data_IF_309844019303
#
_entry.id   IF_309844019303
#
_cell.length_a   1.000
_cell.length_b   1.000
_cell.length_c   1.000
_cell.angle_alpha   90.00
_cell.angle_beta   90.00
_cell.angle_gamma   90.00
#
_symmetry.space_group_name_H-M   'P 1'
#
loop_
_entity.id
_entity.type
_entity.pdbx_description
1 polymer ?
#
# COMPACT_ATOMS: atom_id res chain seq x y z
N UNK A 1 -7.62 -7.84 -6.53
CA UNK A 1 -6.31 -6.61 -6.45
C UNK A 1 -7.59 -5.77 -6.77
N UNK A 2 -7.05 -4.34 -5.68
CA UNK A 2 -7.79 -3.07 -6.24
C UNK A 2 -7.15 -2.23 -7.07
N UNK A 3 -7.92 -1.93 -7.99
CA UNK A 3 -7.50 -0.98 -8.76
C UNK A 3 -8.35 0.29 -9.10
N UNK A 4 -9.23 0.46 -7.98
CA UNK A 4 -10.25 1.47 -8.38
C UNK A 4 -9.85 2.58 -7.05
N UNK A 5 -9.23 3.80 -7.87
CA UNK A 5 -9.35 4.46 -6.43
C UNK A 5 -10.01 4.59 -4.78
N UNK A 6 -11.39 4.57 -4.96
CA UNK A 6 -12.12 4.44 -3.79
C UNK A 6 -11.83 3.23 -3.19
N UNK A 7 -11.45 1.94 -3.85
CA UNK A 7 -11.48 0.98 -3.04
C UNK A 7 -9.78 0.96 -2.53
N UNK A 8 -8.94 1.29 -3.33
CA UNK A 8 -7.82 1.58 -2.67
C UNK A 8 -7.81 2.17 -1.79
N UNK A 9 -8.43 3.45 -1.15
CA UNK A 9 -8.42 4.23 -0.08
C UNK A 9 -8.80 3.30 0.63
N UNK A 10 -10.07 3.00 0.76
CA UNK A 10 -10.73 2.13 1.44
C UNK A 10 -10.00 0.93 2.21
N UNK A 11 -9.37 -0.07 1.31
CA UNK A 11 -8.44 -1.36 1.26
C UNK A 11 -7.19 -0.31 2.79
N UNK A 12 -6.57 0.67 1.91
CA UNK A 12 -5.17 1.39 2.71
C UNK A 12 -5.81 1.49 4.49
N UNK A 13 -7.18 2.16 4.44
CA UNK A 13 -7.63 2.67 5.50
C UNK A 13 -7.54 2.05 6.47
N UNK A 14 -8.31 0.68 5.67
CA UNK A 14 -8.75 -1.18 6.85
C UNK A 14 -7.50 -1.50 7.28
N UNK A 15 -6.39 -1.42 6.31
CA UNK A 15 -4.75 -2.43 7.01
C UNK A 15 -4.03 -1.74 7.76
N UNK A 16 -4.60 -0.30 7.75
CA UNK A 16 -4.10 0.28 8.67
C UNK A 16 -4.63 0.27 10.27
N UNK A 17 -6.34 0.34 10.15
CA UNK A 17 -6.65 0.00 11.55
C UNK A 17 -6.58 -1.46 11.84
N UNK A 18 -6.65 -2.76 10.67
CA UNK A 18 -6.16 -3.90 11.39
C UNK A 18 -4.74 -4.29 11.05
N UNK A 19 -3.85 -2.84 10.94
CA UNK A 19 -2.08 -3.30 11.15
C UNK A 19 -1.71 -4.79 10.38
N UNK A 20 -2.24 -4.68 9.43
CA UNK A 20 -1.62 -5.66 8.07
C UNK A 20 -1.05 -5.07 7.59
N UNK A 21 -0.39 -5.76 6.83
CA UNK A 21 0.51 -5.80 5.36
C UNK A 21 0.03 -5.98 3.96
N UNK A 22 0.30 -5.05 3.56
CA UNK A 22 -0.72 -4.99 1.96
C UNK A 22 0.92 -5.21 1.15
N UNK A 23 0.33 -5.46 -0.11
CA UNK A 23 1.18 -5.50 -1.18
C UNK A 23 0.96 -4.31 -2.34
N UNK A 24 0.96 -3.43 -2.69
CA UNK A 24 1.24 -2.48 -3.85
C UNK A 24 2.00 -2.57 -4.49
N UNK A 25 1.56 -2.02 -6.08
CA UNK A 25 2.01 -1.63 -6.60
C UNK A 25 2.04 -0.73 -7.44
N UNK A 26 2.73 0.13 -7.16
CA UNK A 26 3.45 1.34 -7.64
C UNK A 26 4.13 1.86 -8.84
N UNK A 27 3.61 3.00 -9.82
CA UNK A 27 4.00 3.61 -10.73
C UNK A 27 5.23 4.20 -10.84
N UNK A 28 6.11 4.33 -11.14
CA UNK A 28 7.58 4.74 -11.27
C UNK A 28 7.53 5.97 -12.05
N UNK A 29 8.30 7.00 -11.90
CA UNK A 29 8.32 8.12 -13.36
C UNK A 29 8.77 7.94 -14.47
N UNK A 30 9.29 6.69 -15.06
CA UNK A 30 9.88 6.07 -16.54
C UNK A 30 8.44 5.13 -17.02
N UNK A 31 7.41 5.21 -15.69
CA UNK A 31 6.36 4.20 -16.40
C UNK A 31 6.97 2.43 -16.13
N UNK A 32 7.37 2.46 -15.14
CA UNK A 32 7.48 0.46 -14.71
C UNK A 32 6.95 1.06 -13.25
N UNK A 33 6.49 -0.41 -13.05
CA UNK A 33 5.28 -1.23 -12.14
C UNK A 33 6.17 -1.58 -11.06
N UNK A 34 6.47 -1.00 -9.41
CA UNK A 34 7.38 -2.10 -8.78
C UNK A 34 6.35 -2.30 -7.46
N UNK A 35 6.62 -3.67 -7.16
CA UNK A 35 5.93 -4.03 -6.51
C UNK A 35 6.66 -3.77 -4.64
N UNK A 36 5.56 -3.66 -3.87
CA UNK A 36 6.56 -3.28 -2.24
C UNK A 36 5.42 -3.98 -1.56
N UNK A 37 6.02 -4.46 -0.29
CA UNK A 37 5.24 -4.90 0.65
C UNK A 37 5.40 -3.60 1.59
N UNK A 38 4.02 -3.55 2.33
CA UNK A 38 3.91 -1.96 2.90
C UNK A 38 3.01 -2.22 4.45
N UNK A 39 3.50 -1.95 5.24
CA UNK A 39 2.30 -1.50 6.26
C UNK A 39 2.14 0.21 6.37
N UNK A 40 0.62 -0.09 6.42
CA UNK A 40 0.25 1.51 6.15
C UNK A 40 0.53 2.68 7.47
N UNK A 41 1.08 3.52 7.55
CA UNK A 41 1.49 4.29 8.68
C UNK A 41 0.14 5.57 9.11
N UNK A 42 -0.15 5.88 7.82
CA UNK A 42 -1.26 7.16 7.56
C UNK A 42 -1.74 7.30 6.24
N UNK A 43 -3.11 7.79 6.46
CA UNK A 43 -3.77 8.02 4.67
C UNK A 43 -3.93 9.89 4.90
N UNK A 44 -3.42 10.50 4.30
CA UNK A 44 -3.65 11.59 4.31
C UNK A 44 -4.52 12.68 2.87
N UNK A 45 -4.72 13.29 2.90
CA UNK A 45 -5.45 13.93 1.80
C UNK A 45 -4.47 13.89 0.48
N UNK A 46 -4.86 12.70 -0.44
CA UNK A 46 -4.17 12.50 -1.53
C UNK A 46 -2.69 11.47 -1.51
N UNK A 47 -2.00 11.01 -0.29
CA UNK A 47 -1.22 10.51 0.27
C UNK A 47 -1.28 9.64 0.76
N UNK A 48 -0.39 8.19 0.91
CA UNK A 48 -0.42 7.56 2.09
C UNK A 48 1.13 7.16 2.64
N UNK A 49 1.40 7.44 4.19
CA UNK A 49 2.43 7.12 3.88
C UNK A 49 2.94 5.29 4.61
N UNK A 50 3.91 4.85 3.93
CA UNK A 50 3.84 3.75 4.17
C UNK A 50 5.38 3.05 4.76
N UNK A 51 5.21 2.28 5.59
CA UNK A 51 6.67 1.15 5.92
C UNK A 51 6.90 0.37 4.92
N UNK A 52 8.05 0.53 3.98
CA UNK A 52 8.43 -0.57 2.98
C UNK A 52 9.16 -1.92 4.14
N UNK A 53 8.19 -2.49 4.30
CA UNK A 53 9.22 -3.89 4.95
C UNK A 53 10.44 -4.32 4.74
N UNK A 54 10.63 -4.47 3.27
CA UNK A 54 11.52 -5.12 3.04
C UNK A 54 12.89 -4.48 2.71
N UNK A 55 12.80 -3.00 2.69
CA UNK A 55 13.33 -2.03 2.81
C UNK A 55 13.55 -1.22 4.18
N UNK A 56 13.16 -1.67 5.34
CA UNK A 56 13.15 -1.55 6.51
C UNK A 56 13.10 0.71 6.61
N UNK A 57 12.31 0.80 5.45
CA UNK A 57 12.16 2.29 5.57
C UNK A 57 11.05 2.82 5.20
N UNK A 58 10.81 4.34 5.08
CA UNK A 58 9.33 4.68 5.41
C UNK A 58 9.17 5.23 4.19
N UNK A 59 8.49 5.75 3.35
CA UNK A 59 7.87 6.08 1.94
C UNK A 59 6.36 6.93 1.73
N UNK A 60 6.19 8.25 1.20
CA UNK A 60 5.30 8.84 1.02
C UNK A 60 4.95 8.09 -0.23
N UNK A 61 3.50 8.09 -0.84
CA UNK A 61 3.25 7.49 -2.12
C UNK A 61 1.92 7.92 -2.43
N UNK A 62 1.76 9.00 -3.33
CA UNK A 62 0.43 9.55 -3.29
C UNK A 62 -0.37 8.65 -4.13
N UNK A 63 -1.78 8.91 -3.66
CA UNK A 63 -2.75 7.68 -4.25
C UNK A 63 -2.88 7.12 -5.50
N UNK A 64 -2.90 8.36 -6.35
CA UNK A 64 -2.95 7.84 -7.98
C UNK A 64 -1.40 7.49 -8.21
N UNK A 65 -0.62 7.16 -7.64
CA UNK A 65 0.51 6.08 -8.46
C UNK A 65 0.25 4.86 -7.97
N UNK A 66 -0.76 4.45 -7.21
CA UNK A 66 -0.92 3.26 -6.42
C UNK A 66 -1.44 2.77 -7.65
N UNK A 67 -1.21 1.80 -8.53
CA UNK A 67 -1.61 1.17 -9.40
C UNK A 67 -2.93 -0.06 -8.83
N UNK A 68 -2.16 -0.59 -7.86
CA UNK A 68 -2.98 -1.87 -7.30
C UNK A 68 -3.09 -2.34 -5.65
N UNK A 69 -3.90 -2.72 -5.21
CA UNK A 69 -3.29 -3.05 -3.93
C UNK A 69 -4.26 -3.77 -3.24
N UNK A 70 -3.24 -5.25 -2.63
CA UNK A 70 -3.57 -6.27 -2.04
C UNK A 70 -3.62 -6.48 -1.62
N UNK A 71 -4.10 -7.42 -0.14
CA UNK A 71 -3.46 -8.15 1.29
C UNK A 71 -2.69 -9.49 0.32
N UNK A 72 -1.49 -8.95 1.45
CA UNK A 72 -0.12 -9.24 1.49
C UNK A 72 -0.52 -11.40 1.32
N UNK A 73 0.38 -11.91 0.15
CA UNK A 73 -0.25 -12.94 0.32
C UNK A 73 0.25 -14.22 1.28
N UNK A 74 1.44 -13.42 1.57
CA UNK A 74 2.69 -13.51 2.61
C UNK A 74 2.51 -13.33 4.04
N UNK A 75 1.63 -12.35 4.24
CA UNK A 75 1.65 -12.74 5.81
C UNK A 75 1.19 -13.13 6.76
N UNK A 76 1.57 -13.70 7.42
CA UNK A 76 0.64 -14.67 8.66
C UNK A 76 -0.65 -14.70 9.13
N UNK A 77 -1.36 -15.51 8.71
CA UNK A 77 -2.35 -15.36 8.68
C UNK A 77 -3.21 -15.19 10.21
N UNK A 78 -4.15 -14.27 10.30
CA UNK A 78 -4.91 -13.98 12.17
C UNK A 78 -5.45 -15.25 12.12
N UNK A 79 -4.85 -15.46 13.31
CA UNK A 79 -5.25 -16.41 14.22
C UNK A 79 -5.77 -16.29 15.55
#
# INVERSE_FOLDING_TARGET
AATDPVHVLALLRQARAARTRLRLRLAAGDGDVQERTVRVLAVESGRARLADLDRETELTAALHRIVSVEPDPAAPSAR
#
